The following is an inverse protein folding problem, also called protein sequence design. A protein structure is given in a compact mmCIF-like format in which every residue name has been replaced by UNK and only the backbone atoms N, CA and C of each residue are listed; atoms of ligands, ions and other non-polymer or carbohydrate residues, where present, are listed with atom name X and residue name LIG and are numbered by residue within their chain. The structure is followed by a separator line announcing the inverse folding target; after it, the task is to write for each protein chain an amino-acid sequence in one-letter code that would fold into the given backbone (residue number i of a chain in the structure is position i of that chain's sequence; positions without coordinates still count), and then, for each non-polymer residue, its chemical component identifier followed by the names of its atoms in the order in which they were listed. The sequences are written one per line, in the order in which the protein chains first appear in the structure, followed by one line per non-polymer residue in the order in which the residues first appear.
data_IF_551505317229
#
_entry.id   IF_551505317229
#
_cell.length_a   1.000
_cell.length_b   1.000
_cell.length_c   1.000
_cell.angle_alpha   90.00
_cell.angle_beta   90.00
_cell.angle_gamma   90.00
#
_symmetry.space_group_name_H-M   'P 1'
#
loop_
_entity.id
_entity.type
_entity.pdbx_description
1 polymer ?
#
# COMPACT_ATOMS: atom_id res chain seq x y z
N UNK A 1 -16.47 -58.87 -48.16
CA UNK A 1 -15.42 -58.86 -47.14
C UNK A 1 -15.86 -57.71 -46.69
N UNK A 2 -16.26 -57.40 -45.68
CA UNK A 2 -17.05 -56.35 -44.50
C UNK A 2 -16.37 -55.84 -43.37
N UNK A 3 -15.26 -54.89 -43.17
CA UNK A 3 -14.77 -55.27 -41.34
C UNK A 3 -15.27 -53.98 -41.26
N UNK A 4 -15.87 -54.30 -39.95
CA UNK A 4 -16.41 -53.44 -38.59
C UNK A 4 -14.91 -53.45 -37.47
N UNK A 5 -15.04 -51.50 -37.91
CA UNK A 5 -13.58 -51.21 -36.59
C UNK A 5 -14.46 -50.60 -35.52
N UNK A 6 -14.06 -51.87 -34.51
CA UNK A 6 -14.14 -51.35 -32.97
C UNK A 6 -13.54 -50.17 -32.91
N UNK A 7 -14.29 -49.19 -31.97
CA UNK A 7 -13.58 -48.03 -31.56
C UNK A 7 -13.86 -48.08 -29.87
N UNK A 8 -12.63 -48.04 -29.18
CA UNK A 8 -12.65 -47.88 -27.90
C UNK A 8 -12.76 -46.36 -27.41
N UNK A 9 -13.77 -45.91 -26.57
CA UNK A 9 -13.57 -44.93 -25.77
C UNK A 9 -12.87 -44.76 -24.53
N UNK A 10 -11.86 -44.47 -24.35
CA UNK A 10 -11.16 -44.39 -23.32
C UNK A 10 -11.32 -43.04 -22.38
N UNK A 11 -12.08 -43.37 -21.45
CA UNK A 11 -12.29 -42.28 -19.78
C UNK A 11 -10.92 -41.44 -19.51
N UNK A 12 -10.70 -40.02 -19.71
CA UNK A 12 -9.85 -39.96 -19.67
C UNK A 12 -9.94 -38.90 -18.14
N UNK A 13 -9.55 -39.71 -17.02
CA UNK A 13 -9.95 -38.62 -15.17
C UNK A 13 -8.79 -37.71 -15.11
N UNK A 14 -9.37 -36.85 -15.37
CA UNK A 14 -9.05 -35.45 -14.74
C UNK A 14 -9.12 -35.19 -12.94
N UNK A 15 -7.54 -35.48 -12.85
CA UNK A 15 -7.05 -35.45 -11.40
C UNK A 15 -7.13 -33.61 -11.23
N UNK A 16 -8.46 -32.87 -10.33
CA UNK A 16 -7.86 -32.11 -10.30
C UNK A 16 -7.02 -31.88 -9.55
N UNK A 17 -5.84 -31.36 -9.47
CA UNK A 17 -4.58 -31.04 -8.48
C UNK A 17 -5.38 -29.85 -7.20
N UNK A 18 -5.37 -30.10 -5.87
CA UNK A 18 -5.96 -28.69 -5.22
C UNK A 18 -5.04 -27.46 -5.25
N UNK A 19 -5.20 -26.30 -5.83
CA UNK A 19 -4.43 -25.44 -6.26
C UNK A 19 -4.14 -24.53 -4.90
N UNK A 20 -2.66 -24.91 -4.78
CA UNK A 20 -1.56 -24.14 -3.98
C UNK A 20 -2.30 -22.59 -3.96
N UNK A 21 -2.78 -22.21 -2.84
CA UNK A 21 -2.76 -20.59 -3.20
C UNK A 21 -1.58 -19.96 -2.87
N UNK A 22 -0.98 -20.20 -3.95
CA UNK A 22 0.04 -18.83 -4.07
C UNK A 22 -0.09 -17.55 -3.59
N UNK A 23 1.20 -17.60 -2.42
CA UNK A 23 1.28 -16.01 -2.42
C UNK A 23 1.14 -15.21 -3.71
N UNK A 24 0.67 -14.16 -3.93
CA UNK A 24 0.62 -12.97 -4.76
C UNK A 24 0.91 -11.89 -4.68
N UNK A 25 2.56 -11.86 -5.09
CA UNK A 25 3.01 -10.42 -5.11
C UNK A 25 2.63 -9.58 -6.25
N UNK A 26 2.30 -8.08 -5.46
CA UNK A 26 1.93 -7.12 -6.26
C UNK A 26 2.73 -5.76 -6.10
N UNK A 27 2.91 -5.32 -7.39
CA UNK A 27 3.55 -4.06 -6.83
C UNK A 27 2.39 -2.47 -6.39
N UNK A 28 2.39 -2.70 -4.91
CA UNK A 28 1.24 -1.86 -4.43
C UNK A 28 1.78 0.03 -4.52
N UNK A 29 3.36 0.15 -4.74
CA UNK A 29 3.46 1.32 -5.04
C UNK A 29 2.72 2.37 -6.37
N UNK A 30 2.41 1.17 -7.40
CA UNK A 30 1.29 1.26 -8.33
C UNK A 30 -0.41 1.99 -7.71
N UNK A 31 -0.52 1.71 -6.84
CA UNK A 31 -2.27 1.76 -6.30
C UNK A 31 -2.15 3.22 -5.60
N UNK A 32 -3.63 3.43 -5.61
CA UNK A 32 -4.03 5.28 -5.10
C UNK A 32 -5.13 4.48 -3.85
N UNK A 33 -5.50 5.66 -3.13
CA UNK A 33 -5.99 4.96 -2.10
C UNK A 33 -7.12 6.40 -2.69
N UNK A 34 -8.24 6.17 -2.62
CA UNK A 34 -9.13 7.95 -2.77
C UNK A 34 -8.08 8.57 -4.00
N UNK A 35 -7.90 7.96 -5.01
CA UNK A 35 -7.26 8.97 -5.95
C UNK A 35 -5.84 9.31 -5.52
N UNK A 36 -5.52 9.31 -4.60
CA UNK A 36 -4.14 9.78 -3.75
C UNK A 36 -3.08 8.60 -4.40
N UNK A 37 -1.60 8.63 -4.64
CA UNK A 37 -0.82 7.51 -4.84
C UNK A 37 0.46 8.29 -4.06
N UNK A 38 1.18 6.88 -3.59
CA UNK A 38 2.75 7.48 -2.89
C UNK A 38 3.51 8.32 -4.03
N UNK A 39 4.42 8.91 -3.97
CA UNK A 39 5.15 10.17 -4.62
C UNK A 39 4.22 11.32 -5.29
N UNK A 40 3.36 11.37 -4.68
CA UNK A 40 2.49 12.65 -5.47
C UNK A 40 3.21 13.61 -4.67
N UNK A 41 2.60 15.03 -5.22
CA UNK A 41 3.41 16.08 -4.60
C UNK A 41 2.39 16.74 -4.04
N UNK A 42 2.16 17.67 -3.11
CA UNK A 42 1.43 18.65 -2.46
C UNK A 42 0.27 18.52 -3.34
N UNK A 43 0.09 19.71 -4.28
CA UNK A 43 -0.74 20.14 -5.10
C UNK A 43 -1.32 19.08 -5.47
N UNK A 44 -1.01 17.99 -6.29
CA UNK A 44 -1.85 17.02 -6.87
C UNK A 44 -2.49 16.32 -6.04
N UNK A 45 -2.06 15.66 -4.17
CA UNK A 45 -2.38 15.30 -3.42
C UNK A 45 -3.72 16.00 -2.97
N UNK A 46 -3.71 17.20 -2.78
CA UNK A 46 -4.32 18.15 -2.24
C UNK A 46 -6.41 18.36 -3.03
N UNK A 47 -5.72 17.85 -4.19
CA UNK A 47 -6.94 18.06 -5.45
C UNK A 47 -7.29 16.57 -5.31
N UNK A 48 -6.62 15.64 -5.51
CA UNK A 48 -7.16 14.29 -5.29
C UNK A 48 -8.25 14.11 -4.40
N UNK A 49 -7.54 14.55 -2.83
CA UNK A 49 -8.15 14.26 -1.37
C UNK A 49 -9.58 14.94 -1.97
N UNK A 50 -9.28 16.33 -2.29
CA UNK A 50 -10.72 17.25 -2.04
C UNK A 50 -11.59 16.75 -3.03
N UNK A 51 -11.49 16.26 -4.05
CA UNK A 51 -12.11 15.81 -5.25
C UNK A 51 -12.63 14.68 -4.91
N UNK A 52 -12.63 13.37 -3.89
CA UNK A 52 -12.90 12.53 -3.73
C UNK A 52 -13.61 12.64 -2.13
N UNK A 53 -12.88 13.65 -1.12
CA UNK A 53 -14.04 13.69 -0.63
C UNK A 53 -14.92 14.68 -0.27
N UNK A 54 -14.91 15.55 -1.81
CA UNK A 54 -16.19 16.78 -1.98
C UNK A 54 -16.00 17.53 -1.05
N UNK A 55 -15.04 18.07 -0.59
CA UNK A 55 -14.41 19.35 0.10
C UNK A 55 -14.19 20.17 -0.66
N UNK A 56 -13.75 21.45 -0.38
CA UNK A 56 -13.40 22.28 -1.08
C UNK A 56 -12.01 22.82 -1.12
N UNK A 57 -11.02 22.31 -1.74
CA UNK A 57 -9.32 22.50 -1.76
C UNK A 57 -8.92 23.45 -0.51
N UNK A 58 -9.40 24.53 -0.36
CA UNK A 58 -9.13 25.79 0.76
C UNK A 58 -9.46 25.04 1.90
N UNK A 59 -10.53 24.24 2.17
CA UNK A 59 -10.18 23.35 3.23
C UNK A 59 -9.58 22.40 3.43
N UNK A 60 -8.41 22.29 2.69
CA UNK A 60 -7.89 21.21 3.31
C UNK A 60 -6.42 21.44 3.76
N UNK A 61 -6.15 21.82 5.11
CA UNK A 61 -5.09 22.52 5.51
C UNK A 61 -4.19 21.49 5.68
N UNK A 62 -3.01 22.29 5.99
CA UNK A 62 -1.56 20.89 6.57
C UNK A 62 -1.42 21.31 7.51
N UNK A 63 -0.63 20.35 8.13
CA UNK A 63 -0.12 19.87 9.05
C UNK A 63 1.62 20.49 8.80
N UNK A 64 2.03 21.80 9.19
CA UNK A 64 3.78 21.85 8.46
C UNK A 64 4.78 21.44 9.93
N UNK A 65 5.64 20.53 9.25
CA UNK A 65 6.87 20.56 10.34
C UNK A 65 7.98 21.17 9.53
N UNK A 66 9.02 20.82 10.12
CA UNK A 66 10.52 21.40 9.86
C UNK A 66 11.27 19.86 9.24
N UNK A 67 11.45 20.00 8.03
CA UNK A 67 11.82 19.05 7.18
C UNK A 67 13.59 19.20 7.83
N UNK A 68 13.50 17.88 8.02
CA UNK A 68 14.61 17.60 8.74
C UNK A 68 16.12 17.61 7.85
N UNK A 69 15.90 17.33 6.48
CA UNK A 69 16.89 17.79 5.26
C UNK A 69 17.34 18.73 5.26
N UNK A 70 16.00 19.90 5.34
CA UNK A 70 15.93 21.20 4.54
C UNK A 70 16.40 22.05 5.90
N UNK A 71 15.61 21.97 6.98
CA UNK A 71 15.40 23.22 7.97
C UNK A 71 14.15 23.94 7.77
N UNK A 72 13.23 23.60 6.72
CA UNK A 72 12.26 24.62 6.25
C UNK A 72 10.96 23.74 7.07
N UNK A 73 10.18 24.67 7.44
CA UNK A 73 8.49 24.15 7.80
C UNK A 73 7.99 23.92 5.89
N UNK A 74 7.61 22.56 6.18
CA UNK A 74 6.71 22.22 5.13
C UNK A 74 5.54 21.43 6.01
N UNK A 75 4.87 21.73 4.50
CA UNK A 75 3.65 20.57 4.61
C UNK A 75 3.99 19.06 4.36
N UNK A 76 3.77 18.72 5.84
CA UNK A 76 4.28 17.05 6.42
C UNK A 76 2.89 16.42 6.00
N UNK A 77 1.64 16.82 5.79
CA UNK A 77 0.65 15.93 5.51
C UNK A 77 -0.83 16.78 5.94
N UNK A 78 -1.70 16.45 6.06
CA UNK A 78 -3.53 17.20 5.83
C UNK A 78 -4.30 15.85 6.36
N UNK A 79 -5.26 15.93 6.86
CA UNK A 79 -6.62 15.21 7.35
C UNK A 79 -7.63 16.12 6.94
N UNK A 80 -8.53 15.21 5.96
CA UNK A 80 -10.03 15.74 5.89
C UNK A 80 -10.79 14.94 6.35
N UNK A 81 -11.63 15.53 7.11
CA UNK A 81 -13.26 14.23 7.61
C UNK A 81 -14.40 15.18 6.94
N UNK A 82 -14.74 14.55 6.62
CA UNK A 82 -16.64 14.35 6.60
C UNK A 82 -17.56 13.51 7.27
N UNK A 83 -18.92 13.37 7.10
CA UNK A 83 -19.74 11.92 7.84
C UNK A 83 -19.11 10.72 7.07
N UNK A 84 -18.62 10.90 6.44
CA UNK A 84 -18.79 9.24 5.23
C UNK A 84 -17.61 8.80 5.51
N UNK A 85 -16.71 9.51 6.65
CA UNK A 85 -14.96 8.99 6.60
C UNK A 85 -14.10 9.95 6.63
N UNK A 86 -12.75 9.55 7.29
CA UNK A 86 -11.95 10.87 6.96
C UNK A 86 -10.54 10.05 6.06
N UNK A 87 -9.93 10.95 5.31
CA UNK A 87 -8.70 10.80 5.01
C UNK A 87 -7.85 12.06 5.35
N UNK A 88 -6.28 10.91 6.11
CA UNK A 88 -4.84 11.40 6.55
C UNK A 88 -4.13 11.30 5.41
N UNK A 89 -3.44 12.11 4.90
CA UNK A 89 -2.40 12.19 3.99
C UNK A 89 -1.34 12.46 4.21
N UNK A 90 0.24 11.87 4.84
CA UNK A 90 1.22 12.35 5.09
C UNK A 90 2.26 12.06 3.50
N UNK A 91 3.15 12.83 4.01
CA UNK A 91 4.27 13.10 3.51
C UNK A 91 5.67 12.88 4.22
N UNK A 92 6.93 12.72 3.09
CA UNK A 92 8.33 12.11 3.76
C UNK A 92 9.28 13.52 2.90
N UNK A 93 10.25 13.66 3.39
CA UNK A 93 11.02 14.27 2.70
C UNK A 93 12.19 13.70 1.88
N UNK A 94 12.20 13.37 0.49
CA UNK A 94 12.79 12.52 -0.40
C UNK A 94 14.72 12.94 -0.36
N UNK A 95 15.34 12.21 0.24
CA UNK A 95 16.57 12.35 -0.28
C UNK A 95 17.28 13.01 -1.34
N UNK A 96 16.93 11.86 -2.44
CA UNK A 96 17.23 12.22 -3.91
C UNK A 96 16.82 13.04 -4.51
N UNK A 97 15.45 14.08 -3.97
CA UNK A 97 15.11 14.74 -4.31
C UNK A 97 15.75 16.40 -3.76
N UNK A 98 16.57 16.50 -3.27
CA UNK A 98 16.80 17.49 -2.06
C UNK A 98 16.36 17.80 -0.93
N UNK A 99 15.33 16.90 -0.31
CA UNK A 99 14.82 16.65 0.68
C UNK A 99 12.94 17.96 0.26
N UNK A 100 12.95 17.38 -1.06
CA UNK A 100 11.48 17.58 -1.99
C UNK A 100 10.42 16.82 -1.02
N UNK A 101 9.62 17.02 -0.79
CA UNK A 101 8.34 16.51 0.43
C UNK A 101 7.44 15.26 -0.84
N UNK A 102 7.41 14.11 -0.73
CA UNK A 102 6.04 13.19 -1.47
C UNK A 102 5.28 12.40 -0.45
N UNK A 103 4.25 12.58 -0.53
CA UNK A 103 3.23 11.35 -0.04
C UNK A 103 3.96 10.14 0.10
N UNK A 104 4.15 9.75 0.94
CA UNK A 104 4.44 8.32 1.72
C UNK A 104 3.43 7.61 2.17
N UNK A 105 2.00 8.15 2.95
CA UNK A 105 1.52 7.46 3.66
C UNK A 105 0.11 8.19 2.94
N UNK A 106 -0.87 7.24 2.67
CA UNK A 106 -2.33 7.45 2.27
C UNK A 106 -3.32 6.81 3.31
N UNK A 107 -4.31 7.16 4.14
CA UNK A 107 -5.22 6.38 5.07
C UNK A 107 -6.38 6.66 4.92
N UNK A 108 -7.60 5.68 4.05
CA UNK A 108 -8.76 5.86 4.55
C UNK A 108 -9.72 5.32 5.41
N UNK A 109 -10.73 6.23 6.20
CA UNK A 109 -11.35 5.36 7.56
C UNK A 109 -12.69 5.74 7.73
N UNK A 110 -13.60 4.71 7.06
CA UNK A 110 -15.01 4.82 7.51
C UNK A 110 -15.91 4.85 9.05
N UNK A 111 -16.64 5.42 9.12
CA UNK A 111 -17.26 4.70 10.42
C UNK A 111 -17.68 3.70 10.74
N UNK A 112 -16.89 3.25 12.07
CA UNK A 112 -17.03 1.33 12.89
C UNK A 112 -18.53 0.98 12.57
N UNK A 113 -18.21 0.15 11.84
CA UNK A 113 -19.40 -0.82 11.65
C UNK A 113 -19.08 -2.51 11.32
N UNK A 114 -19.39 -3.47 11.84
CA UNK A 114 -18.92 -4.71 10.94
C UNK A 114 -19.25 -4.86 9.83
N UNK A 115 -20.72 -4.12 9.44
CA UNK A 115 -20.95 -4.14 7.96
C UNK A 115 -19.87 -3.07 6.95
N UNK A 116 -19.44 -2.32 7.12
CA UNK A 116 -19.13 -1.23 6.93
C UNK A 116 -17.66 -1.85 6.76
N UNK A 117 -17.22 -2.60 7.83
CA UNK A 117 -15.08 -3.48 7.77
C UNK A 117 -15.69 -4.60 6.38
N UNK A 118 -16.75 -5.39 6.80
CA UNK A 118 -17.42 -6.55 4.98
C UNK A 118 -17.14 -5.61 4.08
N UNK A 119 -17.94 -4.34 3.29
CA UNK A 119 -18.44 -3.71 2.67
C UNK A 119 -16.31 -3.06 2.30
N UNK A 120 -15.82 -2.81 3.26
CA UNK A 120 -14.83 -2.44 3.10
C UNK A 120 -13.79 -3.25 2.26
N UNK A 121 -13.64 -4.83 3.11
CA UNK A 121 -12.79 -5.36 2.75
C UNK A 121 -13.53 -6.19 0.95
N UNK A 122 -14.63 -5.90 0.81
CA UNK A 122 -15.26 -6.70 -0.43
C UNK A 122 -14.60 -5.55 -1.96
N UNK A 123 -14.99 -4.29 -1.36
CA UNK A 123 -14.17 -3.74 -2.50
C UNK A 123 -13.05 -3.07 -2.46
N UNK A 124 -11.97 -3.57 -1.20
CA UNK A 124 -11.03 -3.52 -1.72
C UNK A 124 -10.22 -4.89 -2.66
N UNK A 125 -10.59 -5.88 -1.93
CA UNK A 125 -10.54 -7.24 -3.13
C UNK A 125 -11.28 -7.05 -4.55
N UNK A 126 -12.38 -6.22 -4.72
CA UNK A 126 -12.19 -5.97 -5.90
C UNK A 126 -11.58 -4.78 -7.14
N UNK A 127 -11.02 -4.21 -5.93
CA UNK A 127 -10.39 -2.51 -6.89
C UNK A 127 -9.13 -3.34 -6.59
N UNK A 128 -8.52 -3.70 -5.99
CA UNK A 128 -7.01 -4.31 -6.00
C UNK A 128 -6.52 -5.46 -5.99
N UNK A 129 -7.74 -6.85 -6.58
CA UNK A 129 -7.29 -7.69 -6.24
C UNK A 129 -7.22 -9.04 -5.34
N UNK A 130 -7.15 -9.84 -5.20
CA UNK A 130 -6.01 -11.29 -4.39
C UNK A 130 -5.28 -10.21 -3.67
N UNK A 131 -5.26 -10.43 -2.19
CA UNK A 131 -4.53 -10.22 -0.98
C UNK A 131 -2.95 -11.09 -1.45
N UNK A 132 -1.80 -9.99 -1.13
CA UNK A 132 -0.31 -10.96 -1.04
C UNK A 132 -0.65 -12.07 0.21
N UNK A 133 -1.18 -12.06 0.97
CA UNK A 133 -1.11 -13.05 2.47
C UNK A 133 -2.11 -14.21 2.48
N UNK A 134 -3.29 -14.00 1.09
CA UNK A 134 -4.59 -14.88 1.60
C UNK A 134 -5.87 -13.79 2.01
N UNK A 135 -6.55 -14.38 1.70
CA UNK A 135 -8.11 -14.10 1.95
C UNK A 135 -8.65 -14.36 3.56
N UNK A 136 -7.96 -15.09 4.33
CA UNK A 136 -8.37 -15.91 5.81
C UNK A 136 -7.68 -14.94 6.69
N UNK A 137 -7.18 -13.97 6.48
CA UNK A 137 -6.14 -13.08 7.30
C UNK A 137 -6.94 -12.10 8.21
N UNK A 138 -6.77 -11.41 9.61
CA UNK A 138 -7.44 -10.46 10.00
C UNK A 138 -7.17 -8.80 9.40
N UNK A 139 -6.34 -8.49 8.82
CA UNK A 139 -5.93 -8.33 7.73
C UNK A 139 -6.01 -8.50 5.90
N UNK A 140 -6.26 -7.80 5.25
CA UNK A 140 -5.73 -8.22 3.50
C UNK A 140 -4.67 -7.16 3.21
N UNK A 141 -3.46 -7.46 2.90
CA UNK A 141 -2.20 -6.59 2.47
C UNK A 141 -1.89 -7.27 1.06
N UNK A 142 -1.20 -5.94 0.56
CA UNK A 142 -0.72 -6.31 -1.00
C UNK A 142 0.55 -5.57 -0.87
N UNK A 143 1.68 -6.21 -1.20
CA UNK A 143 2.95 -6.42 -1.70
C UNK A 143 3.77 -6.48 -2.83
N UNK A 144 4.89 -6.35 -3.13
CA UNK A 144 5.63 -6.74 -3.83
C UNK A 144 6.49 -7.99 -3.62
N UNK A 145 6.83 -8.26 -1.81
CA UNK A 145 7.28 -8.87 -1.24
C UNK A 145 6.49 -9.62 0.27
N UNK A 146 5.41 -10.17 -0.43
CA UNK A 146 4.87 -10.93 0.61
C UNK A 146 5.47 -12.47 1.77
N UNK A 147 5.49 -12.08 3.02
CA UNK A 147 5.89 -12.86 3.84
C UNK A 147 5.90 -14.72 3.24
N UNK A 148 6.57 -15.59 3.55
CA UNK A 148 6.71 -16.55 3.33
C UNK A 148 5.68 -17.64 3.68
N UNK A 149 5.87 -17.22 5.09
CA UNK A 149 4.26 -17.68 5.69
C UNK A 149 3.05 -16.77 5.33
N UNK A 150 2.12 -17.60 5.19
CA UNK A 150 0.40 -17.63 5.04
C UNK A 150 0.03 -17.00 5.68
N UNK A 151 -0.52 -15.31 5.84
CA UNK A 151 -1.54 -15.32 7.00
C UNK A 151 -0.63 -14.02 7.88
N UNK A 152 0.92 -14.16 7.35
CA UNK A 152 1.96 -13.29 8.32
C UNK A 152 1.69 -11.71 7.60
N UNK A 153 1.72 -11.63 6.37
CA UNK A 153 1.06 -10.38 5.91
C UNK A 153 2.43 -10.41 4.78
N UNK A 154 2.80 -8.96 4.15
CA UNK A 154 4.26 -8.62 3.75
C UNK A 154 5.38 -8.59 4.64
N UNK A 155 6.24 -8.87 3.85
CA UNK A 155 7.59 -8.97 4.38
C UNK A 155 7.93 -7.31 5.28
N UNK A 156 8.16 -7.29 6.63
CA UNK A 156 8.59 -5.94 7.34
C UNK A 156 10.59 -6.16 7.63
N UNK A 157 10.91 -7.56 7.22
CA UNK A 157 12.13 -7.49 7.88
C UNK A 157 12.59 -8.65 6.70
N UNK A 158 13.63 -8.47 6.59
CA UNK A 158 14.90 -9.60 5.35
C UNK A 158 15.73 -8.94 4.33
N UNK A 159 16.21 -9.78 3.44
CA UNK A 159 17.41 -9.98 2.83
C UNK A 159 17.02 -8.53 1.46
N UNK A 160 17.62 -7.61 1.02
CA UNK A 160 17.32 -6.93 -0.37
C UNK A 160 15.89 -5.92 -0.55
N UNK A 161 16.05 -4.88 0.45
CA UNK A 161 14.82 -3.79 -0.16
C UNK A 161 13.54 -4.43 0.34
N UNK A 162 13.67 -5.62 1.28
CA UNK A 162 12.02 -5.81 1.30
C UNK A 162 11.25 -5.29 2.45
N UNK A 163 12.17 -4.82 2.97
CA UNK A 163 11.74 -3.83 4.14
C UNK A 163 11.24 -2.41 3.67
N UNK A 164 11.79 -1.86 2.35
CA UNK A 164 11.74 -0.36 1.50
C UNK A 164 10.62 -0.94 0.67
N UNK A 165 9.34 -1.13 1.10
CA UNK A 165 8.57 -1.60 0.07
C UNK A 165 7.35 -1.02 0.20
N UNK A 166 6.13 -0.54 -0.90
CA UNK A 166 5.03 0.03 -0.85
C UNK A 166 4.15 -0.90 -0.36
N UNK A 167 3.10 -0.82 0.88
CA UNK A 167 2.28 -1.70 1.10
C UNK A 167 0.64 -1.35 1.29
N UNK A 168 0.16 -1.86 0.62
CA UNK A 168 -1.61 -1.47 0.63
C UNK A 168 -1.91 -2.22 1.91
N UNK A 169 -2.73 -2.00 2.85
CA UNK A 169 -3.31 -2.65 3.73
C UNK A 169 -5.00 -2.44 4.43
N UNK A 170 -5.93 -3.32 4.26
CA UNK A 170 -7.57 -3.69 4.28
C UNK A 170 -7.35 -3.88 5.81
N UNK A 171 -7.63 -3.26 6.76
CA UNK A 171 -8.23 -3.67 8.23
C UNK A 171 -9.39 -3.23 8.87
N UNK A 172 -10.49 -3.97 9.34
CA UNK A 172 -11.66 -3.14 9.98
C UNK A 172 -12.26 -2.50 9.12
N UNK A 173 -12.46 -1.42 9.05
CA UNK A 173 -12.99 -0.09 8.26
C UNK A 173 -11.87 1.15 7.87
N UNK A 174 -10.59 0.55 7.71
CA UNK A 174 -9.40 1.64 7.43
C UNK A 174 -8.62 0.57 6.05
N UNK A 175 -8.85 1.26 5.40
CA UNK A 175 -7.70 1.44 4.31
C UNK A 175 -6.21 2.03 3.95
N UNK A 176 -5.30 1.85 4.09
CA UNK A 176 -3.82 2.14 4.02
C UNK A 176 -3.20 2.02 3.23
N UNK A 177 -2.24 2.74 2.54
CA UNK A 177 -1.61 2.80 1.39
C UNK A 177 -0.17 3.51 2.23
N UNK A 178 1.01 2.94 2.69
CA UNK A 178 2.35 3.17 3.24
C UNK A 178 3.44 2.81 2.24
N UNK A 179 4.47 3.65 2.03
CA UNK A 179 5.75 3.74 1.93
C UNK A 179 6.76 3.02 2.82
N UNK A 180 6.40 2.03 3.13
CA UNK A 180 8.07 1.93 4.39
C UNK A 180 9.14 2.04 4.05
N UNK A 181 9.39 2.23 3.13
CA UNK A 181 10.62 2.45 2.85
C UNK A 181 11.28 4.17 3.12
N UNK A 182 10.46 4.87 3.24
CA UNK A 182 10.27 6.19 3.28
C UNK A 182 11.05 6.78 4.14
N UNK A 183 10.59 6.41 5.75
CA UNK A 183 11.30 6.58 7.50
C UNK A 183 12.94 6.14 7.13
N UNK A 184 13.67 4.59 6.24
CA UNK A 184 14.77 3.98 5.61
C UNK A 184 15.47 5.06 5.29
N UNK A 185 15.30 5.25 4.29
CA UNK A 185 15.85 6.63 3.22
C UNK A 185 16.32 7.92 4.21
N UNK A 186 15.05 8.45 4.98
CA UNK A 186 15.61 9.60 5.48
C UNK A 186 16.53 9.14 6.55
N UNK A 187 15.96 8.64 7.22
CA UNK A 187 17.69 7.96 8.50
C UNK A 187 18.94 7.58 7.70
N UNK A 188 18.54 6.82 6.97
CA UNK A 188 20.47 6.90 6.26
C UNK A 188 20.76 7.97 6.05
N UNK A 189 19.73 9.04 5.07
CA UNK A 189 20.35 10.42 5.05
C UNK A 189 21.09 10.85 5.68
N UNK A 190 20.72 10.68 7.17
CA UNK A 190 20.87 11.78 8.50
C UNK A 190 21.89 11.03 8.69
N UNK A 191 22.34 9.85 8.81
CA UNK A 191 23.42 9.04 9.36
C UNK A 191 25.06 9.28 8.71
N UNK A 192 24.23 9.56 7.17
CA UNK A 192 25.53 9.75 5.93
C UNK A 192 25.92 11.19 6.39
N UNK A 193 25.24 12.24 7.19
CA UNK A 193 25.49 13.08 7.11
C UNK A 193 26.23 13.56 8.84
N UNK A 194 25.91 12.38 9.77
CA UNK A 194 26.96 12.23 10.96
C UNK A 194 27.65 11.62 10.98
N UNK A 195 28.57 10.74 10.02
CA UNK A 195 29.51 9.64 10.30
C UNK A 195 30.55 10.35 9.91
N UNK A 196 31.32 10.36 10.83
CA UNK A 196 32.51 10.91 11.38
C UNK A 196 33.88 9.55 10.78
N UNK A 197 34.80 9.91 10.08
CA UNK A 197 35.82 9.08 9.87
C UNK A 197 37.01 9.07 10.95
N UNK A 198 36.76 7.51 11.45
CA UNK A 198 37.41 7.16 12.87
C UNK A 198 38.98 7.70 12.44
N UNK A 199 39.90 8.76 12.81
CA UNK A 199 41.11 8.57 13.67
C UNK A 199 41.63 7.49 13.95
N UNK A 200 42.28 6.55 13.15
CA UNK A 200 43.31 5.99 13.99
C UNK A 200 44.77 5.82 13.31
#
# INVERSE_FOLDING_TARGET
MTIRKTVLVGTLLLLAAPGVWAQHAVDAAKFSVSGVKLGMDWEVAQRAASGFMQVPASAVKPFSLNNPMTGRSQPMGFRVASPNGSLLVRFSAEPDLNGAVRVSAVEYEIPWSQENAERLRQAALEKYGPSSNGVEGVSLQWCAYPNENLGIGCADMGHQGQAEQAVLEAVGTKLSLTDKGAHIRIQRYLDSKRSTTPRF
#
